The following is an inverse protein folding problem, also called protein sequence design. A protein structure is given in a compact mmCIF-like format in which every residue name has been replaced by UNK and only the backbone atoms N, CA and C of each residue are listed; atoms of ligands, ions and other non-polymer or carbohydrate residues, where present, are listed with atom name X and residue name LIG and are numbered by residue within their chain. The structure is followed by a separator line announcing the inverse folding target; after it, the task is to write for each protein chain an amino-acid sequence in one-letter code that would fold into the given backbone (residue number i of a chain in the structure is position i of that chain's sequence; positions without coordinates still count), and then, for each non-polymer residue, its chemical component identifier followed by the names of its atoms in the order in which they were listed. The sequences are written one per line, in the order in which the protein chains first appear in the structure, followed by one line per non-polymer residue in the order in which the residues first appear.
data_IF_584894145189
#
_entry.id   IF_584894145189
#
_cell.length_a   1.000
_cell.length_b   1.000
_cell.length_c   1.000
_cell.angle_alpha   90.00
_cell.angle_beta   90.00
_cell.angle_gamma   90.00
#
_symmetry.space_group_name_H-M   'P 1'
#
loop_
_entity.id
_entity.type
_entity.pdbx_description
1 polymer ?
#
# COMPACT_ATOMS: atom_id res chain seq x y z
N UNK A 1 16.52 -13.34 11.88
CA UNK A 1 15.39 -12.60 11.59
C UNK A 1 15.90 -11.99 10.31
N UNK A 2 14.82 -12.01 9.51
CA UNK A 2 15.01 -11.34 7.95
C UNK A 2 14.51 -9.99 7.84
N UNK A 3 15.44 -9.43 7.52
CA UNK A 3 15.13 -7.60 7.00
C UNK A 3 13.70 -7.27 6.59
N UNK A 4 12.64 -7.40 7.59
CA UNK A 4 11.29 -6.86 6.89
C UNK A 4 11.44 -5.36 6.92
N UNK A 5 10.96 -4.61 6.02
CA UNK A 5 10.32 -3.38 6.10
C UNK A 5 10.27 -2.94 7.01
N UNK A 6 10.22 -1.77 7.38
CA UNK A 6 9.58 -0.52 8.46
C UNK A 6 8.45 -0.34 7.93
N UNK A 7 7.00 -0.13 8.23
CA UNK A 7 5.99 0.55 8.01
C UNK A 7 6.26 1.71 7.26
N UNK A 8 7.26 2.76 7.36
CA UNK A 8 7.38 4.22 6.62
C UNK A 8 8.06 3.69 5.39
N UNK A 9 9.27 2.25 5.14
CA UNK A 9 9.75 1.85 4.10
C UNK A 9 8.76 1.48 2.99
N UNK A 10 7.74 0.53 3.48
CA UNK A 10 7.25 0.40 2.67
C UNK A 10 5.92 0.96 2.13
N UNK A 11 5.32 2.28 2.79
CA UNK A 11 4.88 3.28 2.17
C UNK A 11 5.61 3.77 0.61
N UNK A 12 6.90 4.47 1.49
CA UNK A 12 7.83 4.79 0.12
C UNK A 12 8.20 3.99 -0.81
N UNK A 13 8.23 2.71 -0.82
CA UNK A 13 8.46 1.61 -1.67
C UNK A 13 7.44 1.87 -2.31
N UNK A 14 5.87 1.57 -1.71
CA UNK A 14 4.87 1.34 -2.61
C UNK A 14 4.82 2.43 -3.93
N UNK A 15 4.99 3.87 -3.31
CA UNK A 15 4.66 5.17 -4.31
C UNK A 15 5.90 4.80 -4.80
N UNK A 16 6.99 4.69 -4.73
CA UNK A 16 8.14 4.62 -6.05
C UNK A 16 8.29 3.35 -6.56
N UNK A 17 7.06 2.28 -6.43
CA UNK A 17 6.86 1.27 -7.08
C UNK A 17 5.66 1.69 -8.38
N UNK A 18 4.89 2.55 -7.60
CA UNK A 18 4.01 3.25 -8.72
C UNK A 18 4.28 4.10 -9.80
N UNK A 19 4.92 4.98 -9.35
CA UNK A 19 5.84 5.32 -10.42
C UNK A 19 6.74 4.96 -11.73
N UNK A 20 7.03 3.58 -11.53
CA UNK A 20 7.64 3.32 -12.24
C UNK A 20 6.86 1.85 -13.12
N UNK A 21 5.59 1.77 -13.27
CA UNK A 21 4.41 1.47 -13.57
C UNK A 21 4.29 1.56 -15.08
N UNK A 22 3.96 0.73 -16.03
CA UNK A 22 3.55 0.86 -17.55
C UNK A 22 2.23 1.50 -17.47
N UNK A 23 1.72 1.18 -16.81
CA UNK A 23 0.13 1.63 -16.92
C UNK A 23 -0.05 2.70 -15.43
N UNK A 24 -0.83 3.78 -16.09
CA UNK A 24 -1.35 4.06 -15.41
C UNK A 24 -2.38 4.41 -14.64
N UNK A 25 -2.00 4.23 -13.42
CA UNK A 25 -2.90 4.16 -12.22
C UNK A 25 -3.76 5.14 -11.72
N UNK A 26 -5.46 5.44 -11.35
CA UNK A 26 -5.40 6.45 -10.92
C UNK A 26 -6.59 6.35 -9.54
N UNK A 27 -5.91 6.76 -8.48
CA UNK A 27 -6.31 7.14 -7.61
C UNK A 27 -7.81 8.18 -6.93
N UNK A 28 -8.76 8.53 -6.71
CA UNK A 28 -9.59 9.17 -6.55
C UNK A 28 -11.18 9.03 -5.95
N UNK A 29 -11.59 9.78 -5.20
CA UNK A 29 -12.92 9.60 -4.58
C UNK A 29 -14.11 9.23 -5.44
N UNK A 30 -13.62 9.98 -6.88
CA UNK A 30 -14.42 10.05 -8.03
C UNK A 30 -14.78 9.14 -9.03
N UNK A 31 -13.40 8.21 -8.78
CA UNK A 31 -12.97 7.31 -9.56
C UNK A 31 -13.10 5.57 -8.60
N UNK A 32 -13.65 4.90 -9.56
CA UNK A 32 -13.13 3.20 -8.66
C UNK A 32 -11.95 3.02 -8.41
N UNK A 33 -11.49 3.00 -7.38
CA UNK A 33 -10.22 3.09 -6.66
C UNK A 33 -9.98 1.68 -6.35
N UNK A 34 -10.89 0.64 -7.02
CA UNK A 34 -10.64 -0.20 -5.58
C UNK A 34 -9.24 -1.35 -6.54
N UNK A 35 -8.63 -1.14 -8.03
CA UNK A 35 -7.68 -1.18 -8.54
C UNK A 35 -6.47 -1.18 -7.20
N UNK A 36 -6.53 0.13 -6.42
CA UNK A 36 -5.30 0.88 -5.78
C UNK A 36 -5.22 -0.48 -4.62
N UNK A 37 -6.19 -1.33 -4.06
CA UNK A 37 -5.84 -2.80 -2.80
C UNK A 37 -5.57 -3.96 -3.69
N UNK A 38 -5.75 -4.16 -4.63
CA UNK A 38 -5.20 -5.18 -5.24
C UNK A 38 -3.63 -4.76 -5.54
N UNK A 39 -3.24 -3.80 -6.19
CA UNK A 39 -1.80 -3.29 -6.11
C UNK A 39 -1.44 -3.37 -4.64
N UNK A 40 -1.61 -2.35 -3.22
CA UNK A 40 -1.24 -2.80 -1.96
C UNK A 40 -0.57 -4.03 -2.10
N UNK A 41 -1.83 -5.21 -2.35
CA UNK A 41 -1.66 -6.39 -1.83
C UNK A 41 -1.09 -7.29 -2.77
N UNK A 42 -0.12 -7.14 -4.10
CA UNK A 42 0.64 -7.45 -4.93
C UNK A 42 2.34 -7.27 -3.98
N UNK A 43 2.07 -6.06 -3.88
CA UNK A 43 3.81 -5.25 -2.88
C UNK A 43 3.68 -5.78 -1.67
N UNK A 44 2.64 -6.27 -0.87
CA UNK A 44 2.51 -6.49 0.44
C UNK A 44 3.35 -8.24 -0.07
N UNK A 45 2.63 -9.16 -0.60
CA UNK A 45 2.93 -10.18 -1.08
C UNK A 45 4.38 -10.38 -1.41
N UNK A 46 5.06 -9.56 -2.30
CA UNK A 46 6.33 -9.68 -3.10
C UNK A 46 7.36 -9.16 -1.94
N UNK A 47 7.10 -8.31 -1.10
CA UNK A 47 7.74 -7.86 -0.06
C UNK A 47 7.65 -8.69 1.22
N UNK A 48 6.88 -10.09 1.35
CA UNK A 48 5.98 -10.48 2.86
C UNK A 48 6.10 -9.93 3.96
N UNK A 49 4.92 -8.71 3.57
CA UNK A 49 4.54 -8.06 4.64
C UNK A 49 3.43 -8.52 5.16
N UNK A 50 3.38 -8.75 6.75
CA UNK A 50 2.73 -9.17 7.46
C UNK A 50 1.06 -8.39 7.05
N UNK A 51 -0.01 -9.33 7.48
CA UNK A 51 -1.11 -8.83 7.13
C UNK A 51 -1.41 -7.99 8.09
N UNK A 52 -2.40 -6.74 7.85
CA UNK A 52 -2.98 -5.87 8.85
C UNK A 52 -3.98 -6.51 9.63
N UNK A 53 -3.75 -5.63 11.33
CA UNK A 53 -4.54 -6.53 12.43
C UNK A 53 -5.90 -5.90 12.05
N UNK A 54 -7.02 -6.70 12.14
CA UNK A 54 -8.47 -6.62 11.89
C UNK A 54 -9.09 -5.31 12.48
N UNK A 55 -8.22 -4.52 13.33
CA UNK A 55 -8.74 -3.23 14.28
C UNK A 55 -7.79 -2.00 13.50
N UNK A 56 -7.27 -2.74 12.69
CA UNK A 56 -6.24 -1.18 12.87
C UNK A 56 -6.58 0.04 12.32
N UNK A 57 -7.87 0.51 11.78
CA UNK A 57 -8.61 1.08 12.14
C UNK A 57 -8.70 2.41 12.71
N UNK A 58 -8.59 1.49 13.60
CA UNK A 58 -8.90 2.00 15.01
C UNK A 58 -7.71 3.14 15.67
N UNK A 59 -6.82 2.63 14.82
CA UNK A 59 -5.50 3.51 15.65
C UNK A 59 -4.79 4.23 14.32
N UNK A 60 -5.62 4.37 13.30
CA UNK A 60 -5.58 5.48 12.18
C UNK A 60 -5.45 6.84 12.07
N UNK A 61 -4.72 7.42 11.71
CA UNK A 61 -5.47 9.45 11.97
C UNK A 61 -5.58 9.98 10.25
N UNK A 62 -6.23 9.86 9.48
CA UNK A 62 -6.77 10.36 8.44
C UNK A 62 -6.10 12.08 8.50
N UNK A 63 -5.10 11.94 7.81
CA UNK A 63 -4.87 13.99 7.47
C UNK A 63 -6.05 14.58 6.61
N UNK A 64 -6.70 15.34 7.00
CA UNK A 64 -7.29 16.35 5.87
C UNK A 64 -7.04 17.52 5.12
#
# INVERSE_FOLDING_TARGET
MGNCLKGSEAIYGFCEWLTTRDEKTVMSADNDSAIICDLIKEFCEENKLPDPRDNYTDYLTIPK
#
